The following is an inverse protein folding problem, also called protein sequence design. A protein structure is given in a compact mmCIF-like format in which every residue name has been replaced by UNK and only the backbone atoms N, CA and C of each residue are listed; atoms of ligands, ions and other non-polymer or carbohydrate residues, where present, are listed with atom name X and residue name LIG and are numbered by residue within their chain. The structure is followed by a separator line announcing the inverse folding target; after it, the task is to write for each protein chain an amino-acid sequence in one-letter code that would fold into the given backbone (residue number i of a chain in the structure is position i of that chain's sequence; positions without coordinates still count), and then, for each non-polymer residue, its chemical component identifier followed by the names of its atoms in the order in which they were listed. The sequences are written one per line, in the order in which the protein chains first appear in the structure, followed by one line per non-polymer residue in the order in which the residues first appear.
data_IF_404284655404
#
_entry.id   IF_404284655404
#
_cell.length_a   1.000
_cell.length_b   1.000
_cell.length_c   1.000
_cell.angle_alpha   90.00
_cell.angle_beta   90.00
_cell.angle_gamma   90.00
#
_symmetry.space_group_name_H-M   'P 1'
#
loop_
_entity.id
_entity.type
_entity.pdbx_description
1 polymer ?
#
# COMPACT_ATOMS: atom_id res chain seq x y z
N UNK A 1 -17.17 -2.49 20.58
CA UNK A 1 -15.71 -3.23 19.56
C UNK A 1 -15.68 -2.30 19.04
N UNK A 2 -14.54 -1.40 19.58
CA UNK A 2 -13.54 -0.90 18.53
C UNK A 2 -12.49 -1.67 18.17
N UNK A 3 -12.06 -1.68 17.04
CA UNK A 3 -11.48 -2.71 16.77
C UNK A 3 -9.56 -1.77 16.99
N UNK A 4 -9.07 -1.97 18.05
CA UNK A 4 -7.99 -1.30 18.10
C UNK A 4 -7.07 -0.90 17.06
N UNK A 5 -7.15 -0.07 16.21
CA UNK A 5 -6.46 0.49 14.93
C UNK A 5 -4.77 0.19 15.43
N UNK A 6 -4.49 -1.11 15.28
CA UNK A 6 -3.30 -1.67 15.37
C UNK A 6 -2.16 -0.88 14.06
N UNK A 7 -1.72 -0.33 15.30
CA UNK A 7 -0.48 0.32 13.88
C UNK A 7 -0.17 -0.29 12.45
N UNK A 8 -0.22 0.04 11.10
CA UNK A 8 0.78 -0.86 10.22
C UNK A 8 2.10 -0.37 10.76
N UNK A 9 2.10 -1.33 10.59
CA UNK A 9 4.54 -1.74 10.63
C UNK A 9 4.60 -2.05 9.29
N UNK A 10 5.79 -2.10 8.61
CA UNK A 10 6.49 -2.55 7.56
C UNK A 10 6.31 -3.84 7.23
N UNK A 11 6.36 -4.63 8.57
CA UNK A 11 6.43 -6.26 8.32
C UNK A 11 5.10 -6.69 7.94
N UNK A 12 3.63 -5.90 8.34
CA UNK A 12 2.15 -6.21 7.74
C UNK A 12 2.38 -5.95 6.30
N UNK A 13 2.67 -4.86 5.76
CA UNK A 13 2.79 -4.40 4.60
C UNK A 13 3.86 -5.35 3.77
N UNK A 14 4.91 -5.95 3.81
CA UNK A 14 5.59 -6.54 3.60
C UNK A 14 4.76 -8.81 3.98
N UNK A 15 4.26 -8.55 4.89
CA UNK A 15 3.46 -9.84 4.51
C UNK A 15 2.36 -10.25 3.47
N UNK A 16 1.29 -9.01 3.54
CA UNK A 16 0.36 -8.61 2.18
C UNK A 16 0.91 -8.65 0.89
N UNK A 17 2.08 -8.05 0.79
CA UNK A 17 2.79 -8.25 -0.60
C UNK A 17 3.26 -9.48 -0.76
N UNK A 18 3.78 -10.52 0.08
CA UNK A 18 3.93 -12.02 -0.29
C UNK A 18 2.82 -12.93 0.02
N UNK A 19 1.83 -12.29 0.15
CA UNK A 19 0.40 -12.91 0.11
C UNK A 19 -0.22 -12.69 -1.20
N UNK A 20 0.16 -11.91 -1.30
CA UNK A 20 -0.51 -11.55 -2.99
C UNK A 20 0.68 -11.64 -4.47
N UNK A 21 1.67 -12.47 -3.32
CA UNK A 21 2.82 -12.59 -4.71
C UNK A 21 3.63 -11.32 -5.66
N UNK A 22 3.08 -9.78 -4.51
CA UNK A 22 3.92 -8.81 -5.45
C UNK A 22 5.76 -8.32 -5.83
N UNK A 23 5.82 -9.59 -5.03
CA UNK A 23 7.35 -9.55 -4.83
C UNK A 23 8.33 -9.61 -6.13
N UNK A 24 7.41 -10.17 -7.36
CA UNK A 24 8.39 -10.21 -8.54
C UNK A 24 8.82 -9.59 -9.71
N UNK A 25 8.02 -8.56 -9.04
CA UNK A 25 8.63 -7.00 -9.99
C UNK A 25 9.61 -6.50 -8.85
N UNK A 26 11.04 -5.89 -9.50
CA UNK A 26 11.57 -5.27 -8.73
C UNK A 26 11.62 -4.16 -7.89
N UNK A 27 10.48 -3.54 -8.18
CA UNK A 27 9.49 -2.72 -7.02
C UNK A 27 9.88 -2.79 -5.66
N UNK A 28 10.64 -2.31 -4.98
CA UNK A 28 10.69 -2.29 -3.51
C UNK A 28 9.31 -1.58 -2.53
N UNK A 29 9.11 -2.08 -1.61
CA UNK A 29 7.75 -1.10 -0.54
C UNK A 29 7.99 -0.27 -0.79
N UNK A 30 9.24 0.36 -0.49
CA UNK A 30 9.57 1.83 -0.46
C UNK A 30 8.87 2.32 -1.96
N UNK A 31 9.53 1.84 -2.58
CA UNK A 31 8.94 2.50 -4.35
C UNK A 31 7.29 2.14 -4.04
N UNK A 32 6.65 1.50 -4.09
CA UNK A 32 5.16 1.13 -3.71
C UNK A 32 4.73 2.74 -2.97
N UNK A 33 5.09 2.73 -1.19
CA UNK A 33 5.05 3.98 -0.33
C UNK A 33 5.29 5.56 -1.65
N UNK A 34 6.22 5.81 -2.51
CA UNK A 34 6.90 6.35 -2.95
C UNK A 34 5.81 6.87 -3.83
N UNK A 35 5.50 5.79 -4.65
CA UNK A 35 4.82 6.06 -5.67
C UNK A 35 2.78 6.01 -4.98
N UNK A 36 2.23 5.14 -4.30
CA UNK A 36 1.00 6.05 -3.70
C UNK A 36 1.44 7.49 -3.04
N UNK A 37 2.71 7.72 -2.07
CA UNK A 37 1.98 9.10 -1.89
C UNK A 37 2.23 10.33 -2.86
N UNK A 38 3.50 9.99 -4.18
CA UNK A 38 2.80 10.96 -4.96
C UNK A 38 1.70 10.72 -6.06
N UNK A 39 1.03 9.83 -5.96
CA UNK A 39 -0.40 9.91 -6.83
C UNK A 39 -1.25 10.51 -5.82
N UNK A 40 -1.33 10.32 -4.63
CA UNK A 40 -2.26 10.81 -3.62
C UNK A 40 -1.97 12.83 -3.85
N UNK A 41 -0.80 12.58 -4.14
CA UNK A 41 -0.58 14.17 -4.42
C UNK A 41 -0.95 15.10 -5.85
N UNK A 42 -1.21 13.90 -6.66
CA UNK A 42 -1.69 13.97 -8.18
C UNK A 42 -2.96 14.05 -8.47
N UNK A 43 -3.61 13.81 -7.17
CA UNK A 43 -5.28 13.59 -7.42
C UNK A 43 -5.48 12.29 -7.79
N UNK A 44 -4.88 11.07 -7.78
CA UNK A 44 -4.39 10.08 -8.73
C UNK A 44 -5.61 8.97 -7.45
N UNK A 45 -6.92 8.65 -7.93
CA UNK A 45 -7.64 7.84 -6.83
C UNK A 45 -6.69 6.41 -6.70
N UNK A 46 -6.97 6.34 -5.68
CA UNK A 46 -6.14 4.71 -5.14
C UNK A 46 -6.73 3.38 -5.58
N UNK A 47 -7.75 3.46 -6.28
CA UNK A 47 -8.09 2.51 -7.06
C UNK A 47 -7.66 2.37 -8.21
N UNK A 48 -7.70 3.87 -9.22
CA UNK A 48 -7.00 3.81 -10.21
C UNK A 48 -5.03 3.14 -10.01
N UNK A 49 -4.87 3.72 -9.01
CA UNK A 49 -3.40 3.45 -9.24
C UNK A 49 -3.60 1.76 -8.62
N UNK A 50 -4.09 1.09 -7.77
CA UNK A 50 -4.14 -0.12 -7.51
C UNK A 50 -4.21 -0.98 -8.95
N UNK A 51 -5.10 -0.64 -9.81
CA UNK A 51 -5.14 -1.21 -11.21
C UNK A 51 -4.40 -0.82 -12.40
N UNK A 52 -3.56 0.19 -11.68
CA UNK A 52 -2.40 0.22 -12.47
C UNK A 52 -1.60 -0.88 -12.75
N UNK A 53 -1.11 -0.56 -11.35
CA UNK A 53 -0.07 -1.40 -10.40
C UNK A 53 -0.29 -3.07 -10.61
N UNK A 54 -1.85 -3.40 -11.27
CA UNK A 54 -2.13 -4.58 -10.93
C UNK A 54 -1.92 -4.99 -9.59
N UNK A 55 -2.10 -4.07 -8.41
CA UNK A 55 -2.09 -4.61 -7.32
C UNK A 55 -3.75 -5.11 -6.07
N UNK A 56 -4.03 -5.58 -5.55
CA UNK A 56 -5.29 -6.07 -4.59
C UNK A 56 -5.04 -4.20 -4.05
N UNK A 57 -6.72 -3.75 -4.10
CA UNK A 57 -7.05 -2.74 -3.77
C UNK A 57 -7.21 -2.90 -1.49
N UNK A 58 -6.68 -3.74 -1.36
CA UNK A 58 -6.77 -3.99 0.09
C UNK A 58 -5.09 -3.36 0.46
N UNK A 59 -4.32 -4.13 -0.56
CA UNK A 59 -2.81 -3.99 -0.27
C UNK A 59 -2.44 -2.17 -0.62
N UNK A 60 -3.29 -1.42 -1.19
CA UNK A 60 -3.04 -0.19 -1.61
C UNK A 60 -3.68 0.87 -0.87
N UNK A 61 -4.78 0.21 0.10
CA UNK A 61 -5.18 0.73 1.45
C UNK A 61 -4.34 0.57 2.55
N UNK A 62 -3.83 -0.24 2.67
CA UNK A 62 -2.80 -0.65 3.71
C UNK A 62 -1.95 0.15 3.46
N UNK A 63 -1.09 0.48 2.44
CA UNK A 63 -0.05 1.05 1.94
C UNK A 63 -0.86 2.69 2.29
N UNK A 64 -1.55 3.54 1.91
CA UNK A 64 -2.15 4.49 2.14
C UNK A 64 -2.64 4.97 3.88
N UNK A 65 -3.06 3.76 4.05
CA UNK A 65 -3.31 4.05 6.12
C UNK A 65 -1.96 4.01 6.50
N UNK A 66 -0.50 3.30 5.82
CA UNK A 66 0.63 3.60 6.51
C UNK A 66 1.50 4.73 6.15
N UNK A 67 0.57 5.50 5.28
CA UNK A 67 1.53 7.05 5.10
C UNK A 67 0.93 7.84 5.62
N UNK A 68 -0.30 7.68 5.48
CA UNK A 68 -1.97 8.29 6.57
C UNK A 68 -1.28 8.81 8.49
N UNK A 69 -0.78 7.55 8.86
CA UNK A 69 0.32 6.87 10.20
C UNK A 69 1.00 7.78 10.94
N UNK A 70 2.33 8.06 9.40
CA UNK A 70 3.41 9.04 9.88
C UNK A 70 3.72 10.20 9.25
#
# INVERSE_FOLDING_TARGET
MGSDRRRLDRGDLEALRQEFALGGRGDDLDDDLHQVRRGARLGIDLEDWANTRKVPLVYARALRRFIEQG
#
